data_IF_593650475647
#
_entry.id   IF_593650475647
#
_cell.length_a   1.000
_cell.length_b   1.000
_cell.length_c   1.000
_cell.angle_alpha   90.00
_cell.angle_beta   90.00
_cell.angle_gamma   90.00
#
_symmetry.space_group_name_H-M   'P 1'
#
loop_
_entity.id
_entity.type
_entity.pdbx_description
1 polymer ?
#
# COMPACT_ATOMS: atom_id res chain seq x y z
N UNK A 1 19.75 -20.23 -5.05
CA UNK A 1 20.46 -18.84 -5.15
C UNK A 1 20.11 -18.08 -6.22
N UNK A 2 19.67 -16.88 -5.79
CA UNK A 2 19.08 -16.38 -6.79
C UNK A 2 19.87 -14.72 -7.05
N UNK A 3 20.84 -14.76 -8.31
CA UNK A 3 21.72 -13.65 -8.45
C UNK A 3 21.37 -12.64 -8.75
N UNK A 4 20.45 -12.69 -9.51
CA UNK A 4 19.20 -11.35 -9.59
C UNK A 4 18.14 -10.80 -8.92
N UNK A 5 18.33 -11.13 -7.49
CA UNK A 5 17.21 -11.07 -6.63
C UNK A 5 15.56 -11.90 -7.17
N UNK A 6 14.85 -11.90 -6.41
CA UNK A 6 13.31 -12.14 -6.82
C UNK A 6 12.41 -10.90 -6.46
N UNK A 7 11.34 -10.82 -6.73
CA UNK A 7 10.42 -9.31 -6.34
C UNK A 7 9.34 -9.59 -6.37
N UNK A 8 8.25 -9.07 -6.17
CA UNK A 8 6.82 -8.75 -6.48
C UNK A 8 6.54 -7.26 -6.59
N UNK A 9 5.35 -6.74 -7.09
CA UNK A 9 4.59 -6.41 -7.31
C UNK A 9 3.29 -6.25 -6.72
N UNK A 10 2.75 -5.11 -6.16
CA UNK A 10 1.51 -5.42 -4.80
C UNK A 10 0.28 -4.40 -5.66
N UNK A 11 -0.26 -5.07 -6.54
CA UNK A 11 -1.52 -4.16 -7.05
C UNK A 11 -2.96 -4.24 -6.13
N UNK A 12 -3.81 -3.40 -6.89
CA UNK A 12 -4.58 -3.09 -5.95
C UNK A 12 -5.68 -4.44 -5.94
N UNK A 13 -5.70 -5.10 -6.85
CA UNK A 13 -6.43 -6.53 -7.03
C UNK A 13 -5.39 -7.70 -6.63
N UNK A 14 -4.27 -7.89 -6.17
CA UNK A 14 -3.26 -8.63 -6.37
C UNK A 14 -2.10 -8.56 -6.25
N UNK A 15 -1.39 -9.88 -6.61
CA UNK A 15 -0.24 -10.05 -6.33
C UNK A 15 0.40 -10.22 -7.77
N UNK A 16 1.60 -9.71 -8.20
CA UNK A 16 2.19 -10.07 -9.24
C UNK A 16 3.76 -10.39 -9.16
N UNK A 17 4.59 -11.07 -9.92
CA UNK A 17 5.83 -11.35 -9.43
C UNK A 17 6.45 -10.54 -10.66
N UNK A 18 7.57 -10.27 -10.37
CA UNK A 18 8.58 -9.34 -11.14
C UNK A 18 8.59 -9.87 -12.33
N UNK A 19 9.41 -11.10 -11.92
CA UNK A 19 9.21 -12.36 -12.90
C UNK A 19 9.09 -12.91 -12.82
N UNK A 20 8.29 -13.88 -14.23
CA UNK A 20 7.19 -15.14 -14.36
C UNK A 20 7.26 -16.29 -12.99
N UNK A 21 8.21 -16.78 -12.69
CA UNK A 21 8.66 -17.75 -11.12
C UNK A 21 8.64 -17.28 -10.15
N UNK A 22 8.72 -15.79 -10.28
CA UNK A 22 8.92 -15.22 -8.82
C UNK A 22 7.89 -15.33 -7.50
N UNK A 23 6.98 -15.20 -8.06
CA UNK A 23 5.41 -15.78 -6.69
C UNK A 23 5.82 -17.07 -6.50
N UNK A 24 5.79 -18.12 -7.12
CA UNK A 24 6.34 -19.74 -7.08
C UNK A 24 7.84 -19.54 -6.06
N UNK A 25 9.07 -18.97 -6.40
CA UNK A 25 10.16 -19.16 -5.95
C UNK A 25 10.39 -18.36 -4.72
N UNK A 26 9.19 -17.10 -4.45
CA UNK A 26 9.23 -16.86 -3.14
C UNK A 26 7.74 -17.72 -2.44
N UNK A 27 7.21 -18.29 -2.79
CA UNK A 27 6.66 -19.48 -1.78
C UNK A 27 7.34 -20.52 -1.52
N UNK A 28 8.03 -20.96 -2.29
CA UNK A 28 9.38 -22.18 -1.68
C UNK A 28 9.94 -21.47 -1.14
N UNK A 29 10.67 -20.22 -0.87
CA UNK A 29 11.47 -19.91 0.21
C UNK A 29 10.64 -19.83 1.54
N UNK A 30 9.32 -18.97 1.49
CA UNK A 30 8.40 -19.40 2.46
C UNK A 30 8.51 -20.73 3.14
N UNK A 31 7.94 -21.53 2.36
CA UNK A 31 7.95 -23.11 3.02
C UNK A 31 8.52 -23.19 4.19
N UNK A 32 10.52 -23.18 3.40
CA UNK A 32 11.61 -23.39 4.36
C UNK A 32 11.58 -22.59 6.04
N UNK A 33 11.41 -21.03 5.55
CA UNK A 33 11.26 -20.16 6.82
C UNK A 33 10.07 -20.73 7.71
N UNK A 34 9.04 -21.27 7.40
CA UNK A 34 7.82 -21.27 8.00
C UNK A 34 6.39 -20.33 7.37
N UNK A 35 7.06 -19.58 6.68
CA UNK A 35 6.00 -18.56 6.33
C UNK A 35 4.77 -18.70 5.57
N UNK A 36 3.50 -18.35 5.95
CA UNK A 36 2.77 -18.72 4.99
C UNK A 36 2.32 -18.45 3.28
N UNK A 37 1.93 -18.98 2.58
CA UNK A 37 2.22 -18.90 1.12
C UNK A 37 1.60 -17.51 0.72
N UNK A 38 2.31 -16.60 -0.15
CA UNK A 38 1.42 -15.71 -0.48
C UNK A 38 -0.24 -15.73 -0.81
N UNK A 39 -0.81 -14.57 -0.20
CA UNK A 39 -2.53 -14.43 -0.31
C UNK A 39 -2.38 -14.52 -2.01
N UNK A 40 -3.45 -15.48 -2.19
CA UNK A 40 -4.16 -15.24 -3.57
C UNK A 40 -5.55 -14.36 -3.36
N UNK A 41 -5.77 -13.71 -4.46
CA UNK A 41 -7.24 -12.46 -4.39
C UNK A 41 -8.45 -13.52 -3.62
N UNK A 42 -8.21 -14.60 -3.86
CA UNK A 42 -9.28 -15.25 -3.12
C UNK A 42 -9.52 -15.13 -1.36
N UNK A 43 -8.28 -15.18 -1.02
CA UNK A 43 -7.76 -15.36 0.28
C UNK A 43 -7.53 -13.78 1.18
N UNK A 44 -7.69 -12.81 0.39
CA UNK A 44 -7.55 -11.77 0.84
C UNK A 44 -8.90 -10.62 0.39
N UNK A 45 -9.88 -10.05 1.25
CA UNK A 45 -10.98 -9.52 0.82
C UNK A 45 -10.87 -8.23 0.29
N UNK A 46 -9.77 -7.85 0.71
CA UNK A 46 -8.93 -6.14 0.65
C UNK A 46 -8.64 -5.65 -1.32
N UNK A 47 -8.48 -7.56 -1.72
CA UNK A 47 -8.16 -7.28 -3.05
C UNK A 47 -9.48 -7.31 -4.07
N UNK A 48 -10.24 -7.68 -3.29
CA UNK A 48 -11.59 -7.28 -3.95
C UNK A 48 -12.46 -6.22 -3.71
N UNK A 49 -12.40 -4.96 -2.67
CA UNK A 49 -12.68 -4.38 -2.13
C UNK A 49 -11.87 -3.07 -2.57
N UNK A 50 -10.61 -2.79 -2.30
CA UNK A 50 -9.47 -1.83 -2.61
C UNK A 50 -9.75 -1.30 -3.81
N UNK A 51 -10.28 -2.02 -5.45
CA UNK A 51 -10.42 -1.84 -6.78
C UNK A 51 -11.76 -0.60 -6.45
N UNK A 52 -12.98 -1.48 -5.43
CA UNK A 52 -14.04 -0.86 -5.60
C UNK A 52 -13.83 0.78 -5.21
N UNK A 53 -13.41 0.66 -4.01
CA UNK A 53 -12.72 2.19 -3.35
C UNK A 53 -11.97 2.92 -3.75
N UNK A 54 -11.21 2.66 -4.69
CA UNK A 54 -10.59 3.67 -5.34
C UNK A 54 -11.20 3.72 -5.97
N UNK A 55 -12.09 2.90 -7.43
CA UNK A 55 -12.74 3.79 -7.90
C UNK A 55 -14.14 4.48 -7.74
N UNK A 56 -14.49 3.94 -6.33
CA UNK A 56 -15.67 4.85 -5.84
C UNK A 56 -14.74 6.61 -5.30
N UNK A 57 -13.58 6.37 -5.19
CA UNK A 57 -12.80 7.90 -4.72
C UNK A 57 -12.81 8.75 -5.94
N UNK A 58 -12.22 7.91 -6.88
CA UNK A 58 -11.59 8.19 -8.14
C UNK A 58 -13.00 8.96 -9.20
N UNK A 59 -14.48 8.53 -9.08
CA UNK A 59 -15.68 9.24 -9.43
C UNK A 59 -15.97 9.94 -8.76
N UNK A 60 -15.91 10.23 -7.14
CA UNK A 60 -16.29 11.04 -6.02
C UNK A 60 -15.16 12.38 -6.33
N UNK A 61 -14.27 12.39 -6.84
CA UNK A 61 -13.20 13.02 -7.25
C UNK A 61 -13.27 13.52 -8.84
N UNK A 62 -13.83 12.88 -9.42
CA UNK A 62 -14.16 13.62 -10.91
C UNK A 62 -15.71 14.62 -10.97
N UNK A 63 -16.58 14.17 -10.00
CA UNK A 63 -17.77 14.68 -9.55
C UNK A 63 -17.15 16.55 -8.74
N UNK A 64 -16.59 16.58 -8.14
CA UNK A 64 -15.99 17.44 -6.84
C UNK A 64 -15.64 18.17 -8.29
N UNK A 65 -14.56 17.94 -8.83
CA UNK A 65 -13.92 18.51 -10.14
C UNK A 65 -14.65 19.62 -10.97
N UNK A 66 -15.50 18.40 -11.46
CA UNK A 66 -17.12 18.91 -12.25
C UNK A 66 -18.02 20.19 -11.51
N UNK A 67 -17.90 19.70 -10.52
CA UNK A 67 -19.11 20.63 -9.62
C UNK A 67 -18.30 22.07 -9.35
N UNK A 68 -16.86 21.59 -9.08
CA UNK A 68 -15.85 23.04 -9.36
C UNK A 68 -15.76 23.84 -10.02
N UNK A 69 -15.96 23.31 -11.09
CA UNK A 69 -15.89 23.99 -12.90
C UNK A 69 -16.79 24.66 -13.39
N UNK A 70 -18.23 23.81 -12.72
CA UNK A 70 -19.69 24.14 -13.35
C UNK A 70 -20.93 25.16 -12.55
N UNK A 71 -20.23 24.59 -11.09
CA UNK A 71 -21.10 24.85 -9.98
C UNK A 71 -21.15 26.28 -9.40
N UNK A 72 -19.63 26.52 -8.83
CA UNK A 72 -18.75 26.99 -8.58
C UNK A 72 -18.80 26.64 -6.80
N UNK A 73 -18.89 25.60 -6.42
CA UNK A 73 -18.86 24.95 -5.22
C UNK A 73 -18.09 25.56 -3.87
N UNK A 74 -18.02 24.90 -2.90
CA UNK A 74 -16.94 25.64 -1.59
C UNK A 74 -16.01 24.88 -2.08
N UNK A 75 -14.79 25.61 -1.56
CA UNK A 75 -13.28 24.50 -1.83
C UNK A 75 -13.34 23.97 -0.84
N UNK A 76 -14.02 24.41 0.71
CA UNK A 76 -14.04 23.04 1.41
C UNK A 76 -14.21 22.06 0.96
N UNK A 77 -15.29 21.78 -0.18
CA UNK A 77 -15.40 20.36 -0.68
C UNK A 77 -14.17 19.12 -1.21
N UNK A 78 -12.99 19.67 -1.81
CA UNK A 78 -11.59 19.56 -2.27
C UNK A 78 -10.94 18.94 -0.62
N UNK A 79 -10.60 20.17 0.34
CA UNK A 79 -9.96 19.68 1.47
C UNK A 79 -10.98 18.48 2.40
N UNK A 80 -12.31 18.65 2.01
CA UNK A 80 -13.14 17.25 3.20
C UNK A 80 -12.64 15.97 2.24
N UNK A 81 -12.26 16.09 0.86
CA UNK A 81 -12.19 15.06 0.11
C UNK A 81 -10.98 14.36 0.08
N UNK A 82 -10.14 15.66 0.54
CA UNK A 82 -8.40 15.17 0.72
C UNK A 82 -7.91 14.47 2.11
N UNK A 83 -9.00 14.97 3.07
CA UNK A 83 -8.72 14.31 4.23
C UNK A 83 -9.21 13.16 4.06
N UNK A 84 -10.38 12.71 3.44
CA UNK A 84 -10.98 11.64 3.49
C UNK A 84 -9.98 10.48 2.40
N UNK A 85 -9.49 10.66 1.51
CA UNK A 85 -8.42 9.92 1.06
C UNK A 85 -7.09 10.06 2.03
N UNK A 86 -6.67 10.98 2.62
CA UNK A 86 -5.37 10.65 3.37
C UNK A 86 -5.78 9.79 4.87
N UNK A 87 -7.09 9.57 5.39
CA UNK A 87 -7.50 8.84 6.40
C UNK A 87 -7.75 7.26 5.51
N UNK A 88 -8.15 7.67 4.50
CA UNK A 88 -8.26 5.84 3.90
C UNK A 88 -6.85 5.18 3.43
N UNK A 89 -6.03 5.95 3.17
CA UNK A 89 -4.84 5.79 2.63
C UNK A 89 -3.97 5.22 4.10
N UNK A 90 -3.64 6.29 5.07
CA UNK A 90 -3.19 5.65 6.24
C UNK A 90 -4.33 4.35 7.15
N UNK A 91 -5.71 4.49 7.03
CA UNK A 91 -6.02 3.07 7.74
C UNK A 91 -5.42 1.70 6.36
N UNK A 92 -5.24 1.89 4.95
CA UNK A 92 -4.95 1.14 3.94
C UNK A 92 -3.40 0.25 4.42
N UNK A 93 -2.44 1.63 4.58
CA UNK A 93 -1.36 1.25 5.16
C UNK A 93 -0.98 0.57 6.43
N UNK A 94 -1.63 0.98 7.48
CA UNK A 94 -1.92 0.32 8.87
C UNK A 94 -2.48 -1.19 8.37
N UNK A 95 -3.40 -1.54 7.69
CA UNK A 95 -3.47 -2.25 7.83
C UNK A 95 -2.57 -3.38 6.59
N UNK A 96 -2.05 -2.99 5.55
CA UNK A 96 -1.24 -3.32 4.96
C UNK A 96 0.31 -3.87 5.82
N UNK A 97 0.83 -2.87 6.93
CA UNK A 97 1.21 -3.41 7.57
C UNK A 97 1.34 -4.47 8.90
N UNK A 98 0.08 -4.54 8.95
CA UNK A 98 -0.74 -5.70 9.81
C UNK A 98 -0.29 -7.25 8.79
N UNK A 99 -0.79 -6.97 7.81
CA UNK A 99 -0.37 -8.32 7.34
C UNK A 99 0.79 -8.59 6.93
N UNK A 100 1.71 -7.60 6.67
CA UNK A 100 3.07 -8.29 7.07
C UNK A 100 3.53 -8.42 8.25
N UNK A 101 3.24 -7.77 9.57
CA UNK A 101 3.60 -8.27 10.74
C UNK A 101 3.57 -10.24 10.63
N UNK A 102 2.20 -10.24 10.76
CA UNK A 102 1.57 -11.42 10.62
C UNK A 102 2.51 -12.57 10.13
N UNK A 103 2.45 -12.15 8.49
CA UNK A 103 3.27 -13.42 7.80
C UNK A 103 4.68 -13.20 8.35
N UNK A 104 5.52 -12.50 8.61
CA UNK A 104 7.11 -12.08 9.21
C UNK A 104 7.46 -12.91 10.04
N UNK A 105 6.03 -13.22 11.40
CA UNK A 105 6.10 -13.33 12.96
C UNK A 105 5.27 -14.62 12.66
N UNK A 106 4.53 -14.78 12.26
CA UNK A 106 3.40 -16.42 12.47
C UNK A 106 4.00 -16.99 11.72
N UNK A 107 4.82 -18.13 12.20
CA UNK A 107 6.02 -18.96 11.55
C UNK A 107 5.56 -20.43 11.80
N UNK A 108 5.70 -21.76 10.84
CA UNK A 108 5.37 -22.61 11.38
C UNK A 108 6.59 -22.96 12.27
N UNK A 109 5.98 -23.25 13.13
CA UNK A 109 7.17 -24.33 14.42
C UNK A 109 7.68 -25.59 14.30
N UNK A 110 7.46 -26.55 12.78
CA UNK A 110 7.62 -27.61 12.01
C UNK A 110 8.67 -27.03 10.94
N UNK A 111 8.81 -25.55 10.64
CA UNK A 111 9.45 -25.19 9.70
C UNK A 111 11.29 -25.98 9.87
N UNK A 112 11.66 -26.09 8.27
CA UNK A 112 13.16 -26.89 8.39
C UNK A 112 14.25 -25.70 9.28
N UNK A 113 14.02 -24.29 8.73
CA UNK A 113 14.97 -23.43 8.75
C UNK A 113 14.16 -22.54 9.56
N UNK A 114 14.76 -22.43 11.56
CA UNK A 114 14.16 -21.58 12.08
C UNK A 114 15.18 -20.89 12.62
N UNK A 115 15.66 -19.57 12.37
CA UNK A 115 16.51 -18.77 12.45
C UNK A 115 16.13 -17.82 13.65
N UNK A 116 17.28 -18.12 15.06
CA UNK A 116 16.85 -17.15 16.60
C UNK A 116 17.85 -16.09 16.18
N UNK A 117 17.66 -15.43 17.16
CA UNK A 117 18.99 -14.33 16.90
C UNK A 117 19.94 -14.56 18.73
N UNK A 118 20.93 -13.64 18.63
CA UNK A 118 22.06 -14.45 19.47
C UNK A 118 21.39 -14.79 21.40
N UNK A 119 20.16 -14.06 21.35
CA UNK A 119 19.35 -14.46 22.65
C UNK A 119 18.19 -15.38 22.97
N UNK A 120 18.37 -16.49 21.25
CA UNK A 120 17.37 -17.19 21.23
C UNK A 120 15.86 -17.31 20.83
N UNK A 121 15.63 -15.69 20.52
CA UNK A 121 14.40 -15.62 20.29
C UNK A 121 13.94 -15.69 18.83
N UNK A 122 12.91 -15.94 18.15
CA UNK A 122 13.17 -16.25 16.80
C UNK A 122 12.93 -14.81 16.16
N UNK A 123 13.55 -14.73 14.82
CA UNK A 123 13.73 -13.90 13.52
C UNK A 123 12.80 -13.57 13.05
N UNK A 124 12.71 -12.28 12.84
CA UNK A 124 11.22 -11.64 12.08
C UNK A 124 11.83 -11.44 10.98
N UNK A 125 10.87 -11.92 9.81
CA UNK A 125 11.24 -11.94 8.06
C UNK A 125 10.34 -11.24 7.77
N UNK A 126 9.68 -9.99 8.28
CA UNK A 126 8.86 -9.14 7.76
C UNK A 126 10.04 -8.02 6.91
N UNK A 127 9.61 -7.62 6.09
CA UNK A 127 10.40 -7.08 4.91
C UNK A 127 9.98 -5.13 5.58
N UNK A 128 10.74 -4.12 4.92
CA UNK A 128 10.42 -3.06 5.39
C UNK A 128 9.20 -2.45 4.78
N UNK A 129 8.20 -1.53 5.40
CA UNK A 129 6.97 -1.20 4.75
C UNK A 129 7.38 -0.11 3.71
N UNK A 130 8.19 0.16 4.25
CA UNK A 130 9.03 1.44 3.27
C UNK A 130 10.68 1.68 3.52
N UNK A 131 11.63 1.41 2.31
CA UNK A 131 13.29 1.60 2.41
C UNK A 131 13.89 0.02 2.25
N UNK A 132 15.04 0.44 2.94
CA UNK A 132 15.65 -1.13 2.56
C UNK A 132 15.86 -1.94 3.74
N UNK A 133 15.87 -2.65 4.18
CA UNK A 133 16.35 -3.52 5.73
C UNK A 133 17.15 -5.05 5.24
N UNK A 134 18.16 -5.37 6.01
CA UNK A 134 18.91 -6.37 5.93
C UNK A 134 18.33 -7.75 6.90
N UNK A 135 17.83 -8.74 5.94
CA UNK A 135 17.28 -9.63 6.78
C UNK A 135 18.09 -10.74 6.67
N UNK A 136 18.93 -11.16 7.38
CA UNK A 136 20.04 -11.89 7.25
C UNK A 136 20.76 -12.03 6.41
N UNK A 137 21.00 -12.61 5.38
CA UNK A 137 21.84 -12.74 3.89
C UNK A 137 20.81 -12.08 3.02
N UNK A 138 20.03 -11.67 3.19
CA UNK A 138 19.33 -10.79 2.37
C UNK A 138 18.86 -9.72 1.99
N UNK A 139 18.77 -8.89 1.54
CA UNK A 139 18.73 -7.74 1.60
C UNK A 139 16.86 -6.99 0.67
N UNK A 140 16.43 -6.84 1.67
CA UNK A 140 14.85 -6.50 1.40
C UNK A 140 14.53 -4.83 1.13
N UNK A 141 14.04 -4.90 -0.52
CA UNK A 141 13.73 -3.34 -0.51
C UNK A 141 12.14 -3.14 -0.76
N UNK A 142 11.28 -2.04 -0.47
CA UNK A 142 10.20 -1.81 -0.76
C UNK A 142 10.26 -0.49 -1.27
N UNK A 143 9.30 -0.46 -2.39
CA UNK A 143 9.55 1.50 -2.43
C UNK A 143 8.31 1.39 -3.40
N UNK A 144 7.40 2.82 -3.32
CA UNK A 144 6.25 3.15 -4.31
C UNK A 144 6.46 2.60 -5.44
N UNK A 145 5.68 1.87 -6.52
CA UNK A 145 5.73 2.15 -8.08
C UNK A 145 4.65 2.97 -8.73
N UNK A 146 4.61 3.33 -9.92
CA UNK A 146 3.94 4.19 -10.71
C UNK A 146 2.23 4.77 -10.34
N UNK A 147 1.59 3.70 -9.42
CA UNK A 147 0.26 3.65 -8.64
C UNK A 147 0.48 4.98 -7.61
N UNK A 148 1.18 4.55 -7.24
CA UNK A 148 1.42 5.50 -5.69
C UNK A 148 1.85 6.70 -6.36
N UNK A 149 2.85 6.95 -6.98
CA UNK A 149 3.42 8.45 -7.57
C UNK A 149 2.06 9.21 -8.32
N UNK A 150 1.25 8.48 -8.97
CA UNK A 150 0.22 9.10 -9.18
C UNK A 150 -1.08 9.21 -8.20
N UNK A 151 -1.15 8.22 -7.10
CA UNK A 151 -2.32 8.95 -6.02
C UNK A 151 -1.95 10.35 -5.80
N UNK A 152 -0.09 10.32 -5.60
CA UNK A 152 0.23 11.41 -4.61
C UNK A 152 0.21 12.47 -5.52
N UNK A 153 0.30 12.24 -6.50
CA UNK A 153 0.39 13.50 -7.90
C UNK A 153 -1.13 13.96 -7.78
N UNK A 154 -2.09 13.02 -7.52
CA UNK A 154 -3.46 14.02 -7.72
C UNK A 154 -4.10 14.08 -6.25
N UNK A 155 -3.40 14.00 -5.28
CA UNK A 155 -3.62 14.61 -4.02
C UNK A 155 -3.04 15.53 -4.00
N UNK A 156 -2.00 15.85 -4.08
CA UNK A 156 -1.09 17.35 -4.04
C UNK A 156 -1.69 18.31 -5.36
N UNK A 157 -2.58 17.88 -6.73
CA UNK A 157 -3.50 18.69 -7.03
C UNK A 157 -4.52 19.15 -6.25
N UNK A 158 -5.41 18.01 -6.13
CA UNK A 158 -6.57 18.50 -4.90
C UNK A 158 -6.13 19.74 -4.07
N UNK A 159 -5.17 19.41 -3.14
CA UNK A 159 -4.83 20.17 -2.33
C UNK A 159 -4.33 22.07 -3.05
N UNK A 160 -3.99 21.98 -4.03
CA UNK A 160 -3.79 23.19 -5.07
C UNK A 160 -4.95 23.33 -5.19
N UNK A 161 -5.79 22.78 -5.89
CA UNK A 161 -7.46 23.39 -5.99
C UNK A 161 -8.02 23.64 -4.98
N UNK A 162 -8.04 23.27 -3.60
CA UNK A 162 -8.26 24.29 -2.56
C UNK A 162 -7.88 25.01 -2.26
N UNK A 163 -6.51 25.01 -2.33
CA UNK A 163 -5.55 26.39 -1.66
C UNK A 163 -5.97 27.88 -2.33
N UNK A 164 -5.79 27.43 -4.03
CA UNK A 164 -6.68 28.31 -4.50
C UNK A 164 -7.82 28.81 -4.62
N UNK A 165 -9.00 27.61 -4.47
CA UNK A 165 -10.08 28.49 -4.13
C UNK A 165 -10.61 29.17 -2.76
N UNK A 166 -9.77 28.72 -1.83
CA UNK A 166 -9.93 29.70 -0.09
C UNK A 166 -9.19 30.79 -1.02
N UNK A 167 -8.20 30.91 -1.86
CA UNK A 167 -7.87 32.55 -1.45
C UNK A 167 -8.44 33.75 -2.50
N UNK A 168 -9.23 32.80 -3.46
CA UNK A 168 -10.59 33.81 -3.94
C UNK A 168 -11.85 33.84 -3.41
N UNK A 169 -11.91 33.15 -2.67
CA UNK A 169 -13.38 33.31 -1.62
C UNK A 169 -13.11 34.74 -1.03
N UNK A 170 -14.36 35.84 -1.46
CA UNK A 170 -14.53 37.23 -1.04
C UNK A 170 -14.63 36.79 0.32
N UNK A 171 -14.05 37.17 1.45
CA UNK A 171 -14.84 37.46 2.63
C UNK A 171 -16.17 38.11 2.64
N UNK A 172 -16.95 37.12 3.29
CA UNK A 172 -18.52 37.22 3.61
C UNK A 172 -18.59 38.57 4.53
N UNK A 173 -18.84 39.91 4.05
CA UNK A 173 -18.74 41.66 4.69
C UNK A 173 -19.85 40.80 5.80
N UNK A 174 -20.24 40.80 6.98
CA UNK A 174 -20.87 40.83 7.72
C UNK A 174 -21.16 42.36 8.12
#
# INVERSE_FOLDING_TARGET
>A
QYPNGIGMHIHLDGLQGREKHDLQNIDGLNHYIGMRKLPKPEDMWEFSVFPKVIAGMATLGIIIGLLGLFKGISPKWFLGWLILMCVLGILGMYDFNAWMVDYGTNLDPKAIMKMTDADGNPLSYKPPLFGTRHILNFVAKSYPHTGAYMMGFGMFLTFVAYWIGNKNMKPVKV
#
